data_IF_683605394075
#
_entry.id   IF_683605394075
#
_cell.length_a   1.000
_cell.length_b   1.000
_cell.length_c   1.000
_cell.angle_alpha   90.00
_cell.angle_beta   90.00
_cell.angle_gamma   90.00
#
_symmetry.space_group_name_H-M   'P 1'
#
loop_
_entity.id
_entity.type
_entity.pdbx_description
1 polymer ?
#
# COMPACT_ATOMS: atom_id res chain seq x y z
N UNK A 1 5.65 -8.05 -30.50
CA UNK A 1 6.05 -6.78 -29.79
C UNK A 1 5.74 -7.21 -28.01
N UNK A 2 4.98 -8.02 -27.58
CA UNK A 2 4.81 -8.89 -26.18
C UNK A 2 5.92 -9.62 -26.12
N UNK A 3 6.86 -10.08 -27.09
CA UNK A 3 7.65 -10.91 -26.50
C UNK A 3 8.88 -10.01 -26.07
N UNK A 4 9.36 -9.06 -26.57
CA UNK A 4 10.12 -8.10 -26.61
C UNK A 4 10.72 -7.79 -25.02
N UNK A 5 9.70 -7.41 -24.46
CA UNK A 5 9.62 -7.04 -23.39
C UNK A 5 9.42 -8.07 -21.99
N UNK A 6 9.27 -9.38 -22.05
CA UNK A 6 9.10 -10.08 -21.33
C UNK A 6 11.00 -10.86 -21.32
N UNK A 7 11.62 -10.58 -22.26
CA UNK A 7 13.23 -11.01 -22.38
C UNK A 7 14.10 -10.10 -21.04
N UNK A 8 13.81 -8.56 -21.19
CA UNK A 8 14.37 -7.79 -20.13
C UNK A 8 14.26 -7.91 -18.72
N UNK A 9 13.67 -8.66 -18.03
CA UNK A 9 12.51 -8.85 -16.52
C UNK A 9 13.55 -10.05 -16.35
N UNK A 10 14.15 -10.97 -17.11
CA UNK A 10 14.77 -11.87 -16.04
C UNK A 10 15.93 -11.32 -15.86
N UNK A 11 16.84 -11.01 -15.70
CA UNK A 11 18.05 -10.35 -15.64
C UNK A 11 18.08 -9.01 -14.39
N UNK A 12 17.41 -9.41 -13.46
CA UNK A 12 17.33 -8.36 -12.23
C UNK A 12 16.55 -9.16 -11.09
N UNK A 13 16.49 -10.36 -10.70
CA UNK A 13 17.34 -10.78 -9.73
C UNK A 13 18.67 -10.79 -9.25
N UNK A 14 18.63 -10.74 -7.81
CA UNK A 14 19.34 -11.04 -7.24
C UNK A 14 20.82 -9.46 -7.28
N UNK A 15 20.36 -8.66 -6.30
CA UNK A 15 21.16 -7.70 -5.76
C UNK A 15 20.93 -6.76 -4.58
N UNK A 16 20.82 -7.82 -3.58
CA UNK A 16 21.09 -6.70 -2.29
C UNK A 16 22.16 -6.95 -2.17
N UNK A 17 23.09 -5.25 -2.70
CA UNK A 17 24.55 -5.82 -2.50
C UNK A 17 25.30 -4.24 -1.71
N UNK A 18 25.53 -4.12 -0.73
CA UNK A 18 25.79 -2.91 -0.18
C UNK A 18 26.43 -1.70 -1.11
N UNK A 19 25.96 -0.26 -0.71
CA UNK A 19 26.25 0.99 -0.94
C UNK A 19 28.30 1.34 -1.14
N UNK A 20 28.58 0.31 -2.29
CA UNK A 20 29.92 1.07 -2.15
C UNK A 20 30.58 0.47 -3.44
N UNK A 21 30.71 1.06 -4.97
CA UNK A 21 31.52 1.00 -5.94
C UNK A 21 30.87 2.10 -6.86
N UNK A 22 31.30 2.78 -7.13
CA UNK A 22 30.62 3.89 -8.14
C UNK A 22 31.68 3.38 -9.58
N UNK A 23 30.47 2.96 -10.53
CA UNK A 23 31.29 2.07 -11.63
C UNK A 23 31.86 3.88 -12.49
N UNK A 24 33.07 3.71 -12.34
CA UNK A 24 33.58 4.99 -12.98
C UNK A 24 33.88 4.30 -14.81
N UNK A 25 33.07 4.72 -15.64
CA UNK A 25 33.36 4.65 -17.00
C UNK A 25 35.08 5.04 -17.49
N UNK A 26 35.15 4.58 -18.41
CA UNK A 26 36.55 4.97 -19.07
C UNK A 26 36.62 6.39 -19.58
N UNK A 27 36.01 7.13 -19.81
CA UNK A 27 35.73 8.43 -19.91
C UNK A 27 35.60 9.43 -18.66
N UNK A 28 35.93 8.95 -17.64
CA UNK A 28 36.08 9.86 -16.58
C UNK A 28 34.85 11.00 -16.49
N UNK A 29 33.66 10.39 -16.88
CA UNK A 29 32.27 10.97 -16.68
C UNK A 29 31.35 10.31 -16.02
N UNK A 30 31.07 10.81 -14.76
CA UNK A 30 29.34 9.80 -13.87
C UNK A 30 29.00 9.58 -15.04
N UNK A 31 28.76 8.55 -14.85
CA UNK A 31 27.12 8.23 -15.07
C UNK A 31 25.86 8.55 -13.91
N UNK A 32 25.56 9.31 -14.77
CA UNK A 32 24.17 10.44 -14.05
C UNK A 32 23.30 9.64 -13.90
N UNK A 33 23.16 9.16 -12.51
CA UNK A 33 21.66 8.14 -12.15
C UNK A 33 20.70 8.84 -12.31
N UNK A 34 19.22 8.56 -12.68
CA UNK A 34 18.17 8.73 -13.31
C UNK A 34 17.84 9.85 -12.29
N UNK A 35 17.31 11.26 -12.58
CA UNK A 35 17.69 12.53 -12.23
C UNK A 35 16.29 12.27 -11.16
N UNK A 36 16.81 13.06 -9.64
CA UNK A 36 16.28 12.90 -8.75
C UNK A 36 15.09 13.46 -8.79
N UNK A 37 13.88 12.58 -8.66
CA UNK A 37 12.37 12.97 -9.24
C UNK A 37 11.55 13.76 -8.54
N UNK A 38 12.65 14.39 -6.94
CA UNK A 38 11.86 15.32 -6.30
C UNK A 38 12.12 16.91 -7.48
N UNK A 39 12.61 17.00 -8.50
CA UNK A 39 12.58 18.42 -9.22
C UNK A 39 11.84 18.59 -9.73
N UNK A 40 10.42 18.26 -10.23
CA UNK A 40 9.39 18.65 -11.07
C UNK A 40 8.76 19.21 -10.01
N UNK A 41 9.42 20.98 -10.54
CA UNK A 41 8.60 22.09 -9.26
C UNK A 41 6.20 22.13 -9.69
N UNK A 42 5.95 21.38 -10.68
CA UNK A 42 4.59 21.16 -10.73
C UNK A 42 4.09 20.47 -10.15
N UNK A 43 4.47 19.62 -9.82
CA UNK A 43 4.06 18.75 -8.89
C UNK A 43 4.04 18.78 -7.54
N UNK A 44 4.99 19.77 -6.95
CA UNK A 44 5.47 20.33 -5.81
C UNK A 44 3.94 21.55 -5.68
N UNK A 45 3.87 22.61 -6.34
CA UNK A 45 3.10 23.11 -6.73
C UNK A 45 1.56 22.79 -6.11
N UNK A 46 1.02 21.90 -7.15
CA UNK A 46 -0.05 20.93 -7.13
C UNK A 46 -0.57 20.69 -5.78
N UNK A 47 0.54 19.63 -5.24
CA UNK A 47 0.53 19.24 -3.81
C UNK A 47 0.02 20.50 -2.98
N UNK A 48 0.85 21.57 -3.20
CA UNK A 48 0.43 22.41 -2.35
C UNK A 48 -0.76 23.57 -2.73
N UNK A 49 -0.83 23.09 -3.37
CA UNK A 49 -2.22 24.04 -3.43
C UNK A 49 -3.19 23.67 -3.45
N UNK A 50 -3.64 21.81 -3.04
CA UNK A 50 -3.98 21.02 -2.72
C UNK A 50 -4.54 21.49 -1.30
N UNK A 51 -3.22 20.97 -0.61
CA UNK A 51 -3.45 21.14 1.05
C UNK A 51 -3.51 22.57 1.41
N UNK A 52 -3.50 23.67 0.63
CA UNK A 52 -3.75 24.85 0.91
C UNK A 52 -5.47 24.98 0.62
N UNK A 53 -5.77 24.33 -0.28
CA UNK A 53 -7.72 24.08 -0.16
C UNK A 53 -7.88 23.46 0.41
N UNK A 54 -7.38 22.36 0.99
CA UNK A 54 -7.95 21.30 2.12
C UNK A 54 -7.91 22.50 3.36
N UNK A 55 -6.68 23.23 3.83
CA UNK A 55 -7.14 23.96 4.99
C UNK A 55 -8.22 25.32 5.11
N UNK A 56 -8.22 25.72 3.73
CA UNK A 56 -9.29 26.72 3.44
C UNK A 56 -10.90 26.01 3.57
N UNK A 57 -10.74 24.85 2.92
CA UNK A 57 -12.34 24.23 2.81
C UNK A 57 -12.34 23.71 4.40
N UNK A 58 -11.28 22.80 5.30
CA UNK A 58 -11.50 22.82 6.55
C UNK A 58 -12.12 24.05 7.26
N UNK A 59 -11.53 25.27 7.54
CA UNK A 59 -11.77 26.60 7.88
C UNK A 59 -13.38 26.87 7.55
N UNK A 60 -13.95 26.98 6.31
CA UNK A 60 -14.95 26.86 6.05
C UNK A 60 -16.16 26.41 6.30
N UNK A 61 -15.53 24.91 6.70
CA UNK A 61 -16.66 24.00 7.72
C UNK A 61 -17.24 23.81 8.74
N UNK A 62 -16.06 24.44 9.64
CA UNK A 62 -15.43 24.58 11.02
C UNK A 62 -16.62 25.93 11.49
N UNK A 63 -15.94 27.07 10.61
CA UNK A 63 -16.56 28.50 10.75
C UNK A 63 -18.33 28.17 10.26
N UNK A 64 -18.64 27.20 9.42
CA UNK A 64 -20.21 27.36 8.45
C UNK A 64 -21.00 26.44 9.90
N UNK A 65 -20.65 25.30 10.63
CA UNK A 65 -21.02 24.80 11.23
C UNK A 65 -21.17 25.49 12.84
N UNK A 66 -20.59 26.51 13.05
CA UNK A 66 -20.68 27.78 14.04
C UNK A 66 -21.89 28.91 14.05
N UNK A 67 -22.18 28.98 12.68
CA UNK A 67 -23.23 30.32 11.87
C UNK A 67 -24.51 29.28 12.42
N UNK A 68 -25.53 29.87 12.59
CA UNK A 68 -27.24 29.46 12.64
C UNK A 68 -27.34 29.48 10.88
N UNK A 69 -27.36 30.68 10.29
CA UNK A 69 -27.67 30.82 8.82
C UNK A 69 -26.27 30.83 8.14
N UNK A 70 -26.13 29.69 7.36
CA UNK A 70 -25.04 29.60 6.09
C UNK A 70 -24.75 30.86 5.44
N UNK A 71 -25.86 31.73 4.86
CA UNK A 71 -26.03 31.98 3.64
C UNK A 71 -25.88 33.61 4.37
N UNK A 72 -25.68 34.16 5.66
CA UNK A 72 -25.25 35.31 6.32
C UNK A 72 -23.57 35.76 6.42
N UNK A 73 -23.54 36.91 5.94
CA UNK A 73 -21.80 37.32 5.96
C UNK A 73 -21.49 38.68 6.50
N UNK A 74 -22.28 38.89 7.72
CA UNK A 74 -22.02 40.48 8.28
C UNK A 74 -20.84 40.56 9.37
N UNK A 75 -20.05 39.24 9.96
CA UNK A 75 -18.86 39.60 10.65
C UNK A 75 -17.71 39.47 10.14
N UNK A 76 -16.30 39.45 10.41
CA UNK A 76 -15.39 40.00 9.88
C UNK A 76 -14.81 38.14 9.65
N UNK A 77 -15.35 36.73 10.66
CA UNK A 77 -15.64 36.23 10.64
C UNK A 77 -15.85 35.06 9.35
N UNK A 78 -17.19 35.75 8.99
CA UNK A 78 -18.23 35.74 8.11
C UNK A 78 -17.42 35.83 6.89
N UNK A 79 -16.89 37.01 6.22
CA UNK A 79 -16.31 37.46 5.34
C UNK A 79 -14.95 36.63 4.93
N UNK A 80 -14.58 36.26 5.91
CA UNK A 80 -13.29 35.35 6.03
C UNK A 80 -13.23 33.96 5.68
N UNK A 81 -14.33 33.60 5.87
CA UNK A 81 -15.41 31.84 5.52
C UNK A 81 -16.08 31.87 4.16
N UNK A 82 -16.10 33.68 3.12
CA UNK A 82 -16.72 33.96 2.31
C UNK A 82 -15.56 34.00 1.10
N UNK A 83 -14.41 34.00 1.44
CA UNK A 83 -13.16 34.17 0.83
C UNK A 83 -12.78 32.63 0.73
N UNK A 84 -12.85 31.83 1.77
CA UNK A 84 -12.06 30.60 1.59
C UNK A 84 -13.05 29.83 0.84
N UNK A 85 -14.49 29.73 1.07
CA UNK A 85 -15.62 29.07 0.29
C UNK A 85 -15.53 29.41 -1.11
N UNK A 86 -15.38 30.96 -1.70
CA UNK A 86 -15.03 31.06 -2.86
C UNK A 86 -13.85 30.28 -3.47
N UNK A 87 -12.60 30.12 -2.76
CA UNK A 87 -11.22 29.85 -3.22
C UNK A 87 -11.57 28.51 -3.44
N UNK A 88 -12.37 27.70 -2.18
CA UNK A 88 -12.15 26.12 -2.50
C UNK A 88 -13.26 25.72 -3.60
N UNK A 89 -14.16 26.58 -3.58
CA UNK A 89 -14.89 26.09 -4.79
C UNK A 89 -14.79 26.22 -5.88
N UNK A 90 -14.08 27.57 -6.42
CA UNK A 90 -13.40 28.06 -7.46
C UNK A 90 -12.24 26.64 -7.57
N UNK A 91 -11.61 26.06 -7.07
CA UNK A 91 -10.25 24.95 -6.77
C UNK A 91 -10.79 23.96 -6.83
N UNK A 92 -12.45 23.27 -6.59
CA UNK A 92 -13.04 22.19 -7.32
C UNK A 92 -13.46 22.12 -8.48
N UNK A 93 -13.76 23.81 -8.53
CA UNK A 93 -14.22 23.76 -10.29
C UNK A 93 -13.50 23.34 -11.27
N UNK A 94 -12.25 24.17 -11.38
CA UNK A 94 -11.12 23.92 -12.02
C UNK A 94 -10.63 22.32 -11.87
N UNK A 95 -10.56 21.19 -11.06
CA UNK A 95 -10.40 20.06 -10.64
C UNK A 95 -11.11 19.63 -11.61
N UNK A 96 -12.42 19.78 -11.30
CA UNK A 96 -13.51 18.49 -12.50
C UNK A 96 -13.36 18.88 -13.40
N UNK A 97 -13.32 20.11 -14.23
CA UNK A 97 -12.54 20.73 -15.47
C UNK A 97 -11.78 19.69 -16.12
N UNK A 98 -10.85 19.88 -15.16
CA UNK A 98 -9.63 19.21 -15.84
C UNK A 98 -9.57 17.69 -15.75
N UNK A 99 -10.53 17.10 -15.03
CA UNK A 99 -11.13 15.27 -14.96
C UNK A 99 -11.87 15.04 -16.27
N UNK A 100 -12.76 16.19 -16.40
CA UNK A 100 -13.88 15.73 -17.57
C UNK A 100 -13.34 15.70 -18.71
N UNK A 101 -12.24 16.70 -18.43
CA UNK A 101 -11.22 17.04 -20.02
C UNK A 101 -10.18 15.69 -20.25
N UNK A 102 -9.58 14.92 -18.83
CA UNK A 102 -8.98 14.11 -19.07
C UNK A 102 -10.09 12.74 -19.36
N UNK A 103 -11.29 12.66 -19.11
CA UNK A 103 -11.77 11.93 -19.17
C UNK A 103 -12.22 11.63 -20.80
N UNK A 104 -12.66 12.86 -20.98
CA UNK A 104 -12.71 13.12 -22.68
C UNK A 104 -11.80 12.40 -23.46
N UNK A 105 -10.40 12.58 -23.37
CA UNK A 105 -9.34 12.12 -24.17
C UNK A 105 -8.99 10.63 -23.84
N UNK A 106 -9.46 9.80 -22.53
CA UNK A 106 -8.90 8.71 -22.44
C UNK A 106 -9.86 7.73 -22.05
N UNK A 107 -11.31 7.95 -22.36
CA UNK A 107 -12.23 7.41 -21.93
C UNK A 107 -12.95 5.95 -21.12
N UNK A 108 -11.83 4.81 -22.02
CA UNK A 108 -11.91 3.33 -21.10
C UNK A 108 -11.20 3.46 -20.62
N UNK A 109 -9.96 3.93 -20.95
CA UNK A 109 -8.47 3.77 -19.61
C UNK A 109 -8.78 4.46 -18.38
N UNK A 110 -9.95 5.62 -18.42
CA UNK A 110 -10.00 6.61 -17.65
C UNK A 110 -10.50 5.42 -16.31
N UNK A 111 -11.83 5.03 -16.71
CA UNK A 111 -12.51 3.90 -15.73
C UNK A 111 -11.89 2.83 -14.96
N UNK A 112 -10.95 2.31 -15.52
CA UNK A 112 -10.33 1.47 -15.16
C UNK A 112 -9.38 1.64 -13.64
N UNK A 113 -9.28 3.27 -13.77
CA UNK A 113 -8.24 3.96 -12.13
C UNK A 113 -9.64 4.38 -11.34
N UNK A 114 -9.71 3.72 -10.44
CA UNK A 114 -10.19 4.00 -9.02
C UNK A 114 -10.18 5.58 -8.72
N UNK A 115 -8.81 5.53 -8.62
CA UNK A 115 -8.62 7.00 -8.05
C UNK A 115 -9.54 8.21 -8.96
N UNK A 116 -9.44 7.91 -10.36
CA UNK A 116 -10.39 8.60 -11.05
C UNK A 116 -11.54 8.99 -10.39
N UNK A 117 -12.45 7.62 -10.13
CA UNK A 117 -13.82 7.99 -9.61
C UNK A 117 -13.71 8.69 -8.72
N UNK A 118 -13.04 8.51 -7.54
CA UNK A 118 -12.57 9.35 -6.04
C UNK A 118 -13.16 11.25 -6.72
N UNK A 119 -11.71 11.16 -7.29
CA UNK A 119 -11.50 12.54 -8.10
C UNK A 119 -12.66 13.30 -8.57
N UNK A 120 -13.63 12.41 -9.49
CA UNK A 120 -14.82 12.62 -10.02
C UNK A 120 -15.64 13.00 -9.43
N UNK A 121 -15.93 12.14 -8.15
CA UNK A 121 -16.93 12.36 -7.38
C UNK A 121 -16.70 13.04 -6.28
N UNK A 122 -15.62 13.57 -5.91
CA UNK A 122 -15.46 14.59 -4.76
C UNK A 122 -15.29 16.04 -5.55
N UNK A 123 -14.71 16.14 -6.57
CA UNK A 123 -14.82 17.68 -7.11
C UNK A 123 -16.51 17.70 -7.67
N UNK A 124 -17.08 16.42 -7.89
CA UNK A 124 -18.94 16.93 -8.46
C UNK A 124 -19.70 17.35 -7.37
N UNK A 125 -19.20 16.29 -6.01
CA UNK A 125 -19.93 16.82 -4.90
C UNK A 125 -19.57 17.72 -3.92
N UNK A 126 -19.02 18.52 -4.22
CA UNK A 126 -18.53 19.95 -3.57
C UNK A 126 -19.33 21.17 -4.20
N UNK A 127 -19.44 20.57 -5.68
CA UNK A 127 -20.27 21.26 -6.46
C UNK A 127 -21.71 21.61 -6.47
N UNK A 128 -22.05 20.26 -6.01
CA UNK A 128 -23.23 20.53 -5.78
C UNK A 128 -23.88 20.72 -4.42
N UNK A 129 -23.21 21.62 -3.42
CA UNK A 129 -23.13 22.42 -2.51
C UNK A 129 -23.73 23.52 -2.67
N UNK A 130 -23.24 23.76 -4.31
CA UNK A 130 -23.76 25.30 -4.72
C UNK A 130 -25.64 25.19 -4.94
N UNK A 131 -25.92 24.39 -5.70
CA UNK A 131 -27.27 24.49 -5.54
C UNK A 131 -28.32 23.95 -4.81
N UNK A 132 -27.67 23.13 -3.52
CA UNK A 132 -28.30 22.78 -2.57
C UNK A 132 -28.41 23.96 -1.66
N UNK A 133 -27.51 24.90 -1.65
CA UNK A 133 -27.36 26.23 -0.92
C UNK A 133 -28.04 27.28 -1.13
N UNK A 134 -28.77 27.28 -2.46
CA UNK A 134 -29.36 28.18 -3.28
C UNK A 134 -30.84 27.67 -2.68
N UNK A 135 -31.34 26.74 -2.61
CA UNK A 135 -32.70 26.06 -2.41
C UNK A 135 -32.78 25.67 -1.05
N UNK A 136 -31.64 25.98 -0.08
CA UNK A 136 -31.76 26.48 1.49
C UNK A 136 -32.39 24.99 2.32
N UNK A 137 -31.97 23.96 1.44
CA UNK A 137 -32.32 22.21 1.83
C UNK A 137 -31.13 21.76 2.94
N UNK A 138 -31.92 21.58 3.91
CA UNK A 138 -30.92 20.91 5.40
C UNK A 138 -29.72 19.60 4.59
N UNK A 139 -30.10 18.56 3.75
CA UNK A 139 -29.34 17.99 3.12
C UNK A 139 -28.00 18.25 2.34
N UNK A 140 -27.70 19.61 2.22
CA UNK A 140 -26.24 20.28 1.83
C UNK A 140 -25.42 19.89 3.05
N UNK A 141 -25.33 19.56 4.62
CA UNK A 141 -24.58 19.33 5.32
C UNK A 141 -24.33 17.57 5.45
N UNK A 142 -24.78 16.62 4.72
CA UNK A 142 -24.40 15.52 4.76
C UNK A 142 -23.75 15.28 3.31
N UNK A 143 -24.05 15.86 2.12
CA UNK A 143 -23.91 16.13 0.71
C UNK A 143 -22.53 16.53 1.20
N UNK A 144 -22.21 17.77 1.73
CA UNK A 144 -20.71 18.39 1.54
C UNK A 144 -19.86 17.50 2.64
N UNK A 145 -20.25 16.82 3.55
CA UNK A 145 -19.56 15.92 4.46
C UNK A 145 -19.02 14.73 3.73
N UNK A 146 -19.79 14.26 2.59
CA UNK A 146 -19.35 13.18 1.92
C UNK A 146 -18.20 13.85 0.76
N UNK A 147 -18.53 15.07 0.42
CA UNK A 147 -17.88 15.56 -0.72
C UNK A 147 -16.39 15.71 -0.12
N UNK A 148 -16.26 16.44 1.12
CA UNK A 148 -14.97 16.69 2.13
C UNK A 148 -14.40 15.50 2.22
N UNK A 149 -14.88 14.67 3.09
CA UNK A 149 -13.92 12.84 3.10
C UNK A 149 -13.37 12.91 1.46
N UNK A 150 -14.21 12.42 0.83
CA UNK A 150 -13.72 12.09 -0.24
C UNK A 150 -12.52 12.52 -1.26
N UNK A 151 -12.97 14.32 -0.81
CA UNK A 151 -11.65 15.32 -1.00
C UNK A 151 -10.35 15.03 -0.17
N UNK A 152 -10.21 14.50 0.92
CA UNK A 152 -9.56 14.62 1.82
C UNK A 152 -9.05 12.97 1.29
N UNK A 153 -9.32 12.25 1.08
CA UNK A 153 -9.29 10.73 0.46
C UNK A 153 -7.86 11.13 -1.15
N UNK A 154 -8.03 12.43 -1.68
CA UNK A 154 -7.40 12.71 -2.74
C UNK A 154 -5.72 12.43 -1.70
N UNK A 155 -5.57 13.08 -0.30
CA UNK A 155 -4.09 13.27 0.01
C UNK A 155 -3.68 11.67 -0.73
N UNK A 156 -4.14 10.73 -0.70
CA UNK A 156 -3.50 9.17 -0.75
C UNK A 156 -2.81 9.34 -2.14
N UNK A 157 -3.64 10.36 -3.54
CA UNK A 157 -3.06 10.49 -4.82
C UNK A 157 -1.82 11.36 -5.08
N UNK A 158 -1.55 12.17 -3.65
CA UNK A 158 -0.75 13.27 -4.05
C UNK A 158 0.69 12.25 -2.77
N UNK A 159 0.27 11.37 -2.20
CA UNK A 159 1.42 10.75 -0.99
C UNK A 159 2.18 9.70 -2.45
N UNK A 160 0.96 9.34 -3.06
CA UNK A 160 2.14 8.54 -4.07
C UNK A 160 3.14 9.05 -4.59
N UNK A 161 3.25 10.00 -4.90
CA UNK A 161 4.36 10.84 -5.67
C UNK A 161 5.96 10.85 -5.09
N UNK A 162 5.17 10.28 -3.68
CA UNK A 162 6.63 10.70 -2.59
C UNK A 162 7.14 9.48 -2.55
N UNK A 163 8.75 8.90 -2.81
CA UNK A 163 9.31 8.02 -2.88
C UNK A 163 8.97 6.45 -1.56
N UNK A 164 8.92 7.44 -0.31
CA UNK A 164 8.46 6.04 0.62
C UNK A 164 7.13 6.04 0.89
N UNK A 165 5.80 7.43 0.74
CA UNK A 165 4.88 7.27 0.87
C UNK A 165 4.22 6.46 0.22
N UNK A 166 4.60 6.52 -1.58
CA UNK A 166 3.83 5.96 -2.34
C UNK A 166 4.12 4.29 -2.38
N UNK A 167 4.98 3.36 -2.51
CA UNK A 167 5.48 2.47 -1.71
C UNK A 167 3.82 1.97 -1.01
N UNK A 168 3.81 2.68 0.30
CA UNK A 168 2.98 2.56 1.40
C UNK A 168 1.61 2.43 0.98
N UNK A 169 0.86 3.79 0.26
CA UNK A 169 -0.38 3.55 -0.61
C UNK A 169 -0.30 2.67 -1.39
N UNK A 170 0.01 1.92 -2.08
CA UNK A 170 0.11 1.26 -2.92
C UNK A 170 -0.56 -0.69 -2.05
N UNK A 171 0.46 -0.61 -1.28
CA UNK A 171 0.08 -1.47 -0.85
C UNK A 171 -1.05 -1.50 0.18
N UNK A 172 -1.22 -0.71 0.77
CA UNK A 172 -2.49 0.17 1.66
C UNK A 172 -3.44 0.13 0.71
N UNK A 173 -3.83 0.07 -0.56
CA UNK A 173 -5.03 0.43 -1.21
C UNK A 173 -4.96 -1.65 -2.11
N UNK A 174 -4.18 -2.03 -2.27
CA UNK A 174 -4.35 -3.54 -2.76
C UNK A 174 -4.96 -4.16 -1.41
N UNK A 175 -4.05 -3.79 -0.13
CA UNK A 175 -4.75 -4.46 1.43
C UNK A 175 -6.20 -4.17 1.46
N UNK A 176 -6.91 -3.08 1.01
CA UNK A 176 -8.57 -2.41 1.45
C UNK A 176 -8.87 -3.25 0.12
N UNK A 177 -8.83 -3.12 -1.22
CA UNK A 177 -9.32 -3.55 -2.23
C UNK A 177 -9.67 -5.03 -2.20
N UNK A 178 -8.89 -5.99 -1.72
CA UNK A 178 -8.52 -7.37 -2.04
C UNK A 178 -9.22 -7.84 -0.69
N UNK A 179 -8.62 -7.83 0.54
CA UNK A 179 -8.53 -8.66 1.90
C UNK A 179 -9.62 -7.84 2.86
N UNK A 180 -9.88 -6.26 2.83
CA UNK A 180 -11.13 -6.19 3.39
C UNK A 180 -12.27 -6.43 2.99
N UNK A 181 -12.42 -5.95 1.11
CA UNK A 181 -14.03 -6.41 0.88
C UNK A 181 -13.96 -8.06 1.43
N UNK A 182 -13.09 -8.79 1.19
CA UNK A 182 -13.35 -10.20 1.28
C UNK A 182 -14.10 -10.51 2.68
N UNK A 183 -13.33 -9.99 3.67
CA UNK A 183 -13.47 -9.76 5.03
C UNK A 183 -15.22 -8.95 5.36
N UNK A 184 -15.19 -7.77 4.89
CA UNK A 184 -16.51 -7.73 4.61
C UNK A 184 -17.64 -8.17 4.45
N UNK A 185 -17.82 -8.52 2.94
CA UNK A 185 -18.24 -10.21 2.68
C UNK A 185 -18.79 -10.67 3.31
N UNK A 186 -18.11 -11.69 4.34
CA UNK A 186 -17.92 -12.69 5.25
C UNK A 186 -18.53 -12.19 6.50
N UNK A 187 -18.44 -11.05 6.82
CA UNK A 187 -18.95 -10.71 8.23
C UNK A 187 -20.40 -10.28 7.73
N UNK A 188 -21.06 -9.20 6.83
CA UNK A 188 -22.14 -9.22 6.38
C UNK A 188 -23.42 -10.01 6.36
N UNK A 189 -22.48 -11.51 5.83
CA UNK A 189 -23.47 -13.11 5.81
C UNK A 189 -23.60 -13.52 7.40
N UNK A 190 -22.52 -13.19 7.77
CA UNK A 190 -22.43 -13.59 9.75
C UNK A 190 -23.73 -13.09 10.26
N UNK A 191 -23.36 -11.38 10.06
CA UNK A 191 -23.98 -10.59 10.73
C UNK A 191 -26.11 -10.38 10.10
N UNK A 192 -26.35 -10.95 8.84
CA UNK A 192 -27.42 -11.30 8.22
C UNK A 192 -28.04 -12.40 8.73
N UNK A 193 -26.88 -13.63 9.10
CA UNK A 193 -27.73 -14.44 9.90
C UNK A 193 -28.23 -14.60 11.28
N UNK A 194 -27.02 -13.97 11.79
CA UNK A 194 -27.30 -13.40 13.49
C UNK A 194 -28.78 -12.56 13.59
N UNK A 195 -28.91 -11.42 12.87
CA UNK A 195 -29.84 -10.43 12.66
C UNK A 195 -31.40 -11.63 12.66
N UNK A 196 -31.41 -12.77 11.58
CA UNK A 196 -32.41 -13.55 11.36
C UNK A 196 -32.31 -14.44 12.41
N UNK A 197 -31.69 -14.82 13.49
CA UNK A 197 -31.91 -15.64 14.39
C UNK A 197 -31.90 -14.75 15.58
N UNK A 198 -31.59 -14.02 15.81
CA UNK A 198 -32.47 -12.68 16.52
C UNK A 198 -33.77 -12.24 16.32
N UNK A 199 -34.19 -12.10 15.47
CA UNK A 199 -35.58 -11.77 14.86
C UNK A 199 -36.56 -12.56 15.24
N UNK A 200 -36.01 -14.16 14.48
CA UNK A 200 -37.13 -15.66 15.66
C UNK A 200 -36.89 -16.01 16.62
N UNK A 201 -36.07 -15.07 17.27
CA UNK A 201 -36.00 -15.39 18.97
C UNK A 201 -37.16 -14.65 19.40
N UNK A 202 -37.09 -13.35 19.05
CA UNK A 202 -37.84 -12.49 19.34
C UNK A 202 -39.67 -12.62 18.98
N UNK A 203 -39.63 -13.41 17.90
CA UNK A 203 -40.89 -14.13 17.87
C UNK A 203 -41.39 -14.97 18.07
N UNK A 204 -40.60 -16.15 18.79
CA UNK A 204 -40.90 -17.17 19.45
C UNK A 204 -41.93 -16.77 20.69
N UNK A 205 -40.99 -15.27 21.37
CA UNK A 205 -41.47 -15.10 22.40
C UNK A 205 -42.64 -14.45 22.71
N UNK A 206 -44.10 -14.73 21.79
CA UNK A 206 -45.65 -14.43 21.72
C UNK A 206 -45.58 -13.25 22.66
N UNK A 207 -45.22 -13.53 23.81
CA UNK A 207 -45.64 -12.95 25.15
C UNK A 207 -44.78 -11.82 25.78
N UNK A 208 -45.69 -10.25 24.93
CA UNK A 208 -44.81 -8.97 25.01
C UNK A 208 -44.92 -8.76 26.49
N UNK A 209 -45.51 -9.35 27.40
CA UNK A 209 -45.14 -8.74 29.44
C UNK A 209 -44.00 -9.82 30.01
N UNK A 210 -43.23 -10.79 29.98
CA UNK A 210 -42.35 -11.61 30.42
C UNK A 210 -41.04 -10.82 29.75
N UNK A 211 -40.67 -9.51 30.23
CA UNK A 211 -40.14 -8.47 29.57
C UNK A 211 -39.16 -8.12 30.37
N UNK A 212 -38.59 -8.85 31.33
CA UNK A 212 -37.39 -8.15 32.12
C UNK A 212 -36.06 -8.86 32.14
N UNK A 213 -36.35 -10.60 32.31
CA UNK A 213 -35.28 -11.03 32.56
C UNK A 213 -34.54 -11.96 31.41
N UNK A 214 -35.84 -12.66 30.43
CA UNK A 214 -35.26 -12.65 29.00
C UNK A 214 -34.50 -12.02 28.44
N UNK A 215 -34.59 -10.53 28.25
CA UNK A 215 -34.10 -9.53 27.90
C UNK A 215 -32.59 -9.15 28.30
N UNK A 216 -32.27 -9.62 29.34
CA UNK A 216 -30.75 -9.62 29.87
C UNK A 216 -30.11 -10.47 29.39
N UNK A 217 -30.68 -11.45 29.75
CA UNK A 217 -30.03 -13.34 28.95
C UNK A 217 -29.62 -12.76 27.32
N UNK A 218 -30.62 -12.49 26.49
CA UNK A 218 -30.53 -12.15 25.02
C UNK A 218 -29.50 -10.72 24.89
N UNK A 219 -29.37 -9.91 25.67
CA UNK A 219 -28.37 -8.93 25.38
C UNK A 219 -27.43 -9.36 25.88
N UNK A 220 -27.22 -10.38 26.86
CA UNK A 220 -25.59 -11.04 27.18
C UNK A 220 -25.12 -11.56 26.08
N UNK A 221 -25.92 -12.70 25.62
CA UNK A 221 -25.74 -13.49 24.57
C UNK A 221 -25.71 -12.98 23.61
N UNK A 222 -26.11 -11.43 22.76
CA UNK A 222 -25.94 -10.70 21.99
C UNK A 222 -24.40 -10.07 22.19
N UNK A 223 -23.94 -9.69 23.37
CA UNK A 223 -23.09 -9.11 23.68
C UNK A 223 -21.92 -9.73 23.05
N UNK A 224 -21.99 -10.60 24.03
CA UNK A 224 -20.84 -11.81 23.88
C UNK A 224 -20.63 -12.61 22.64
N UNK A 225 -21.68 -12.65 21.83
CA UNK A 225 -21.66 -13.46 20.12
C UNK A 225 -20.70 -12.28 19.54
N UNK A 226 -21.47 -11.13 19.20
CA UNK A 226 -20.43 -9.81 18.86
C UNK A 226 -19.19 -9.49 19.73
N UNK A 227 -19.13 -9.59 20.21
CA UNK A 227 -17.45 -9.79 21.35
C UNK A 227 -16.60 -10.80 20.66
N UNK A 228 -16.96 -12.32 20.59
CA UNK A 228 -16.25 -13.29 19.71
C UNK A 228 -16.49 -13.14 18.42
N UNK A 229 -17.17 -12.58 18.08
CA UNK A 229 -17.18 -12.62 16.36
C UNK A 229 -16.32 -11.33 16.23
N UNK A 230 -16.11 -10.10 16.48
CA UNK A 230 -15.35 -9.27 16.80
C UNK A 230 -13.49 -9.66 17.24
N UNK A 231 -13.68 -10.86 17.69
CA UNK A 231 -12.11 -11.30 18.34
C UNK A 231 -12.02 -12.11 17.13
N UNK A 232 -12.68 -13.20 16.89
CA UNK A 232 -12.35 -13.84 15.66
C UNK A 232 -11.92 -13.72 14.35
N UNK A 233 -12.65 -12.38 14.23
CA UNK A 233 -12.63 -11.82 12.75
C UNK A 233 -11.62 -10.68 12.25
N UNK A 234 -11.22 -10.43 13.75
CA UNK A 234 -9.79 -9.47 13.84
C UNK A 234 -8.44 -10.14 13.81
N UNK A 235 -8.55 -11.63 14.55
CA UNK A 235 -7.49 -12.54 14.53
C UNK A 235 -7.12 -12.80 13.13
N UNK A 236 -8.04 -13.48 12.13
CA UNK A 236 -8.40 -13.67 10.95
C UNK A 236 -7.79 -12.53 10.03
N UNK A 237 -8.44 -11.35 10.55
CA UNK A 237 -7.67 -10.35 9.34
C UNK A 237 -6.36 -9.80 9.93
N UNK A 238 -6.04 -9.73 10.92
CA UNK A 238 -4.58 -9.38 11.54
C UNK A 238 -3.56 -10.50 11.11
N UNK A 239 -4.02 -12.06 10.91
CA UNK A 239 -3.26 -13.05 10.13
C UNK A 239 -3.26 -12.70 8.62
N UNK A 240 -4.26 -12.12 7.77
CA UNK A 240 -4.24 -12.22 6.37
C UNK A 240 -3.47 -10.54 5.87
N UNK A 241 -4.19 -9.95 6.74
CA UNK A 241 -3.21 -8.39 6.52
C UNK A 241 -1.61 -8.87 6.87
N UNK A 242 -1.12 -9.62 7.33
CA UNK A 242 0.60 -9.86 7.94
C UNK A 242 0.62 -10.03 6.50
N UNK A 243 0.39 -11.67 6.31
CA UNK A 243 1.35 -12.50 4.78
C UNK A 243 0.77 -11.63 3.72
N UNK A 244 -0.51 -10.65 3.69
CA UNK A 244 -0.65 -9.99 2.25
C UNK A 244 0.84 -8.81 2.56
N UNK A 245 0.83 -8.11 3.59
CA UNK A 245 1.54 -6.99 3.70
C UNK A 245 2.66 -7.26 3.21
N UNK A 246 3.48 -8.23 3.42
CA UNK A 246 4.90 -8.82 3.20
C UNK A 246 5.24 -9.20 2.00
N UNK A 247 3.81 -10.20 1.33
CA UNK A 247 4.17 -10.45 0.11
C UNK A 247 3.72 -9.26 -0.92
N UNK A 248 3.32 -7.80 -0.54
CA UNK A 248 2.52 -6.91 -1.59
C UNK A 248 4.31 -5.92 -1.37
N UNK A 249 4.93 -5.67 -0.09
CA UNK A 249 6.12 -4.73 0.06
C UNK A 249 6.97 -4.92 -0.98
N UNK A 250 7.37 -6.31 -1.15
CA UNK A 250 8.15 -6.83 -2.50
C UNK A 250 7.82 -6.82 -3.76
N UNK A 251 6.30 -6.76 -4.35
CA UNK A 251 6.04 -6.01 -5.91
C UNK A 251 5.89 -4.73 -5.50
N UNK A 252 5.29 -4.13 -4.66
CA UNK A 252 5.04 -2.75 -4.71
C UNK A 252 6.64 -1.37 -4.83
N UNK A 253 7.19 -2.17 -3.96
CA UNK A 253 8.34 -1.10 -3.95
C UNK A 253 9.35 -1.08 -5.97
N UNK A 254 8.97 -2.41 -6.79
CA UNK A 254 8.97 -2.52 -8.50
C UNK A 254 7.83 -2.02 -8.88
N UNK A 255 6.93 -1.93 -8.26
CA UNK A 255 5.48 -1.22 -9.06
C UNK A 255 5.91 0.07 -9.06
N UNK A 256 6.20 0.90 -8.11
CA UNK A 256 6.80 2.40 -7.73
C UNK A 256 7.73 3.16 -8.41
N UNK A 257 8.64 2.10 -8.92
CA UNK A 257 10.02 2.57 -10.12
C UNK A 257 9.23 2.58 -11.56
N UNK A 258 8.37 1.31 -12.10
CA UNK A 258 7.51 1.57 -13.21
C UNK A 258 6.85 2.46 -13.16
N UNK A 259 5.71 3.20 -12.16
CA UNK A 259 4.81 4.02 -12.02
C UNK A 259 5.44 5.27 -11.79
N UNK A 260 6.66 5.89 -11.36
CA UNK A 260 7.78 7.16 -11.17
C UNK A 260 8.25 7.10 -13.04
N UNK A 261 8.48 6.45 -13.89
CA UNK A 261 8.78 6.28 -15.29
C UNK A 261 7.27 6.78 -15.67
N UNK A 262 6.42 5.77 -15.54
CA UNK A 262 5.19 6.64 -16.55
C UNK A 262 4.65 7.62 -15.74
N UNK A 263 4.76 8.49 -14.75
CA UNK A 263 4.55 9.54 -13.95
C UNK A 263 5.09 10.58 -15.09
N UNK A 264 6.70 10.73 -14.92
CA UNK A 264 7.57 11.35 -15.56
C UNK A 264 7.10 11.60 -17.36
N UNK A 265 7.01 10.33 -17.81
CA UNK A 265 6.61 10.21 -19.19
C UNK A 265 4.99 10.86 -19.41
N UNK A 266 3.90 10.91 -18.69
CA UNK A 266 3.04 11.36 -18.70
C UNK A 266 2.70 13.17 -18.63
N UNK A 267 3.82 13.63 -17.20
CA UNK A 267 4.10 15.09 -16.80
C UNK A 267 4.48 15.84 -18.16
N UNK A 268 5.57 14.83 -18.76
CA UNK A 268 6.17 15.43 -19.55
C UNK A 268 5.27 15.74 -20.69
N UNK A 269 4.34 14.99 -21.33
CA UNK A 269 3.35 14.75 -22.66
C UNK A 269 2.44 16.15 -22.12
N UNK A 270 1.89 15.86 -21.54
CA UNK A 270 0.38 16.81 -20.79
C UNK A 270 1.00 17.99 -20.15
N UNK A 271 2.20 18.27 -19.98
CA UNK A 271 2.59 20.09 -19.61
C UNK A 271 2.15 20.66 -20.23
N UNK A 272 1.10 21.57 -19.58
CA UNK A 272 0.72 22.52 -20.36
C UNK A 272 1.52 24.05 -20.77
N UNK A 273 2.66 24.03 -20.50
CA UNK A 273 3.82 24.91 -20.22
C UNK A 273 4.53 24.21 -21.97
N UNK A 274 4.50 25.18 -23.03
CA UNK A 274 4.88 24.78 -24.17
C UNK A 274 5.96 24.34 -24.64
N UNK A 275 6.55 23.06 -25.22
CA UNK A 275 7.09 23.02 -26.01
C UNK A 275 8.80 22.65 -25.69
N UNK A 276 8.80 22.68 -24.66
CA UNK A 276 10.27 22.19 -23.56
C UNK A 276 10.18 20.83 -23.07
N UNK A 277 10.53 19.88 -24.11
CA UNK A 277 10.40 18.42 -22.92
C UNK A 277 12.04 18.76 -22.49
N UNK A 278 11.45 18.34 -21.27
CA UNK A 278 12.87 18.61 -19.72
C UNK A 278 13.94 17.96 -19.99
N UNK A 279 13.72 16.98 -20.67
CA UNK A 279 14.34 15.37 -21.54
C UNK A 279 15.56 16.14 -22.82
N UNK A 280 14.57 16.31 -23.64
CA UNK A 280 15.35 17.43 -24.62
C UNK A 280 16.50 18.06 -23.96
N UNK A 281 15.96 18.84 -23.44
CA UNK A 281 17.16 20.47 -22.47
C UNK A 281 18.48 19.43 -21.67
N UNK A 282 18.07 18.20 -21.04
CA UNK A 282 18.99 17.51 -20.76
C UNK A 282 19.87 16.63 -20.75
N UNK A 283 19.48 16.19 -21.82
CA UNK A 283 20.35 15.49 -22.26
C UNK A 283 21.27 15.58 -23.81
N UNK A 284 22.73 16.21 -23.22
CA UNK A 284 23.46 16.69 -23.81
C UNK A 284 24.08 15.79 -25.27
N UNK A 285 23.40 15.31 -25.97
CA UNK A 285 23.64 14.15 -26.88
C UNK A 285 22.09 14.33 -27.60
N UNK A 286 21.94 14.93 -28.23
CA UNK A 286 20.60 14.45 -29.79
C UNK A 286 21.01 13.52 -30.38
N UNK A 287 21.15 13.15 -31.02
CA UNK A 287 21.08 11.87 -31.90
C UNK A 287 20.26 11.64 -32.50
N UNK A 288 19.91 12.62 -33.48
CA UNK A 288 18.62 12.54 -34.04
C UNK A 288 18.76 11.25 -35.18
N UNK A 289 17.73 10.58 -34.69
CA UNK A 289 17.39 8.73 -35.36
C UNK A 289 17.47 8.96 -36.90
N UNK A 290 17.92 9.99 -37.82
CA UNK A 290 17.75 9.49 -38.88
C UNK A 290 17.83 8.09 -39.80
N UNK A 291 18.56 7.63 -39.07
CA UNK A 291 18.92 5.97 -39.31
C UNK A 291 18.77 5.33 -38.28
N UNK A 292 17.79 4.39 -37.66
CA UNK A 292 17.74 3.63 -36.02
C UNK A 292 18.46 2.87 -36.50
N UNK A 293 18.77 2.07 -37.56
CA UNK A 293 19.30 1.13 -38.23
C UNK A 293 20.88 0.98 -37.46
N UNK A 294 21.63 2.19 -38.16
CA UNK A 294 22.97 2.41 -37.86
C UNK A 294 23.06 2.66 -36.14
N UNK A 295 22.52 3.55 -35.12
CA UNK A 295 22.16 3.71 -34.17
C UNK A 295 22.39 2.23 -34.21
N UNK A 296 21.43 1.73 -34.04
CA UNK A 296 21.24 -0.33 -33.33
C UNK A 296 22.11 -0.52 -33.62
N UNK A 297 23.31 -0.72 -34.43
CA UNK A 297 24.32 -1.38 -34.76
C UNK A 297 25.12 -0.67 -34.26
N UNK A 298 25.83 0.39 -33.80
CA UNK A 298 26.15 1.20 -32.66
C UNK A 298 25.85 0.74 -31.53
N UNK A 299 24.57 0.67 -30.90
CA UNK A 299 24.62 0.09 -29.78
C UNK A 299 24.73 -1.65 -29.85
N UNK A 300 24.29 -2.42 -30.93
CA UNK A 300 24.88 -3.77 -30.86
C UNK A 300 26.32 -4.37 -31.16
N UNK A 301 27.66 -3.28 -30.56
CA UNK A 301 28.72 -3.45 -31.49
C UNK A 301 29.25 -4.17 -30.48
N UNK A 302 30.03 -4.76 -30.75
CA UNK A 302 30.41 -5.83 -30.22
C UNK A 302 31.14 -6.12 -28.31
N UNK A 303 31.43 -4.64 -27.94
CA UNK A 303 31.64 -4.33 -26.57
C UNK A 303 30.31 -4.67 -25.53
N UNK A 304 29.58 -4.49 -26.27
CA UNK A 304 27.53 -4.75 -25.68
C UNK A 304 27.45 -6.19 -25.59
N UNK A 305 28.13 -6.75 -26.23
CA UNK A 305 27.72 -8.38 -26.32
C UNK A 305 28.69 -9.25 -25.95
N UNK A 306 29.99 -8.70 -25.46
CA UNK A 306 30.75 -8.85 -24.58
C UNK A 306 30.64 -8.34 -23.29
N UNK A 307 29.76 -7.75 -22.98
CA UNK A 307 29.11 -6.79 -21.25
C UNK A 307 28.13 -8.13 -21.27
N UNK A 308 27.13 -8.48 -22.01
CA UNK A 308 26.11 -9.62 -21.92
C UNK A 308 26.49 -10.53 -21.45
N UNK A 309 27.39 -10.91 -22.16
CA UNK A 309 28.37 -12.57 -21.99
C UNK A 309 28.64 -12.46 -20.27
N UNK A 310 29.56 -11.73 -19.66
CA UNK A 310 29.76 -11.35 -18.75
C UNK A 310 29.15 -11.69 -17.67
N UNK A 311 28.28 -10.71 -17.79
CA UNK A 311 26.81 -10.55 -17.40
C UNK A 311 25.95 -12.15 -17.15
N UNK A 312 26.30 -12.78 -18.57
CA UNK A 312 25.58 -14.20 -18.00
C UNK A 312 26.72 -15.21 -17.42
N UNK A 313 27.85 -14.91 -17.55
CA UNK A 313 28.69 -15.65 -17.03
C UNK A 313 28.76 -15.60 -15.59
N UNK A 314 28.46 -14.60 -14.95
CA UNK A 314 28.33 -13.98 -13.37
C UNK A 314 26.95 -14.45 -13.16
N UNK A 315 25.98 -14.41 -13.62
CA UNK A 315 24.79 -15.02 -13.27
C UNK A 315 24.27 -16.75 -12.83
N UNK A 316 25.58 -17.54 -13.86
CA UNK A 316 25.73 -18.77 -13.98
C UNK A 316 26.50 -19.20 -12.73
N UNK A 317 27.82 -18.24 -12.58
CA UNK A 317 28.33 -18.47 -11.27
C UNK A 317 27.66 -18.49 -10.36
N UNK A 318 26.74 -17.14 -10.01
CA UNK A 318 25.89 -17.10 -8.50
C UNK A 318 24.88 -18.03 -8.48
N UNK A 319 24.32 -18.37 -9.73
CA UNK A 319 23.49 -19.34 -9.54
C UNK A 319 24.15 -20.67 -8.92
N UNK A 320 25.42 -21.21 -9.52
CA UNK A 320 26.42 -22.08 -8.96
C UNK A 320 26.08 -21.94 -7.41
N UNK A 321 26.96 -20.75 -6.54
CA UNK A 321 27.17 -20.32 -5.67
C UNK A 321 25.85 -20.58 -4.70
N UNK A 322 24.59 -20.19 -5.28
CA UNK A 322 23.67 -20.23 -4.53
C UNK A 322 23.36 -21.49 -4.22
N UNK A 323 23.49 -22.67 -5.06
CA UNK A 323 22.83 -24.17 -5.10
C UNK A 323 24.14 -25.00 -4.40
N UNK A 324 25.30 -24.13 -4.22
CA UNK A 324 26.28 -24.52 -3.25
C UNK A 324 26.13 -24.70 -1.60
N UNK A 325 25.50 -23.37 -1.40
CA UNK A 325 25.23 -23.06 -0.22
C UNK A 325 23.91 -23.68 0.57
N UNK A 326 23.08 -23.91 -0.58
CA UNK A 326 21.66 -24.80 -0.05
C UNK A 326 22.11 -26.72 0.23
N UNK A 327 23.16 -26.77 -0.49
CA UNK A 327 23.77 -28.13 -0.61
C UNK A 327 24.58 -28.36 0.73
N UNK A 328 25.57 -26.78 1.58
CA UNK A 328 26.05 -26.65 2.69
C UNK A 328 24.51 -26.89 3.76
N UNK A 329 23.64 -26.23 3.58
CA UNK A 329 22.70 -25.55 4.66
C UNK A 329 22.10 -26.96 5.28
N UNK A 330 21.85 -27.69 4.20
CA UNK A 330 21.26 -28.81 3.97
C UNK A 330 22.14 -30.00 4.94
N UNK A 331 23.66 -29.82 4.62
CA UNK A 331 24.31 -31.03 5.52
C UNK A 331 24.22 -30.29 6.54
N UNK A 332 24.44 -28.98 7.24
CA UNK A 332 24.26 -28.28 8.53
C UNK A 332 22.83 -28.73 9.18
N UNK A 333 21.92 -29.05 8.65
CA UNK A 333 20.62 -28.92 8.95
C UNK A 333 20.66 -30.72 9.58
N UNK A 334 21.21 -31.73 8.83
CA UNK A 334 21.52 -33.20 9.23
C UNK A 334 22.47 -33.22 10.06
N UNK A 335 23.59 -32.54 10.40
CA UNK A 335 24.73 -32.60 11.39
C UNK A 335 24.03 -32.09 12.68
N UNK A 336 22.78 -31.21 12.83
CA UNK A 336 21.84 -30.78 13.34
C UNK A 336 21.04 -31.26 14.65
N UNK A 337 20.50 -32.06 13.19
CA UNK A 337 19.35 -33.37 13.63
C UNK A 337 20.12 -34.34 14.05
N UNK A 338 21.36 -34.81 13.95
CA UNK A 338 22.06 -35.70 14.72
C UNK A 338 23.17 -35.80 16.04
N UNK A 339 23.11 -34.16 15.99
CA UNK A 339 23.46 -33.91 17.31
C UNK A 339 22.50 -33.77 18.60
N UNK A 340 21.70 -33.21 18.07
CA UNK A 340 20.25 -33.56 18.48
C UNK A 340 19.93 -34.75 19.38
N UNK A 341 19.73 -35.97 18.30
CA UNK A 341 19.63 -37.27 18.49
C UNK A 341 20.69 -37.25 19.63
N UNK A 342 21.75 -37.04 19.49
CA UNK A 342 22.72 -37.70 20.73
C UNK A 342 22.58 -37.55 21.66
N UNK A 343 22.14 -36.08 22.03
CA UNK A 343 21.95 -35.23 23.00
C UNK A 343 20.62 -36.27 23.81
N UNK A 344 19.74 -36.46 23.19
CA UNK A 344 18.38 -36.90 23.36
C UNK A 344 18.72 -38.78 23.87
N UNK A 345 19.89 -38.99 23.51
CA UNK A 345 19.90 -40.34 23.90
C UNK A 345 20.81 -40.41 25.01
N UNK A 346 21.88 -39.35 25.36
CA UNK A 346 22.65 -39.26 26.38
C UNK A 346 21.86 -38.75 28.03
N UNK A 347 20.89 -37.88 27.79
CA UNK A 347 19.50 -37.69 28.64
C UNK A 347 18.90 -38.83 28.90
N UNK A 348 18.89 -40.20 27.95
CA UNK A 348 17.57 -41.11 28.23
C UNK A 348 18.81 -41.91 29.50
N UNK A 349 20.11 -42.01 28.67
CA UNK A 349 20.96 -43.06 29.57
C UNK A 349 21.33 -42.30 31.25
N UNK A 350 21.56 -41.05 31.31
CA UNK A 350 21.40 -40.41 32.68
C UNK A 350 20.50 -40.72 33.10
N UNK A 351 18.96 -40.23 33.00
CA UNK A 351 18.07 -40.50 33.91
C UNK A 351 17.85 -42.58 33.71
N UNK A 352 17.99 -43.28 33.08
CA UNK A 352 18.32 -44.63 33.65
C UNK A 352 19.28 -44.78 34.48
N UNK A 353 20.58 -44.19 34.44
CA UNK A 353 21.39 -43.95 35.63
C UNK A 353 21.23 -43.74 36.74
N UNK A 354 20.27 -42.62 36.87
CA UNK A 354 19.81 -42.00 37.96
C UNK A 354 18.53 -43.27 38.70
N UNK A 355 18.13 -43.31 37.94
CA UNK A 355 16.54 -44.24 38.24
C UNK A 355 17.18 -45.69 38.63
N UNK A 356 18.53 -46.06 38.93
CA UNK A 356 19.49 -47.59 39.74
C UNK A 356 19.21 -47.19 40.93
N UNK A 357 18.09 -47.70 41.76
CA UNK A 357 18.25 -47.57 42.82
C UNK A 357 19.54 -48.08 43.24
N UNK A 358 20.05 -47.71 44.72
CA UNK A 358 21.60 -48.08 45.16
C UNK A 358 22.08 -49.34 45.38
N UNK A 359 22.84 -49.31 44.52
CA UNK A 359 23.90 -50.81 44.99
C UNK A 359 24.49 -50.00 46.27
N UNK A 360 24.71 -49.45 46.86
CA UNK A 360 24.95 -48.75 48.42
C UNK A 360 24.68 -49.66 49.66
N UNK A 361 24.40 -51.18 50.05
CA UNK A 361 24.12 -51.34 50.72
C UNK A 361 24.76 -52.87 50.63
N UNK A 362 26.08 -53.22 50.82
CA UNK A 362 26.63 -54.13 50.99
C UNK A 362 28.27 -54.17 51.16
N UNK A 363 28.88 -53.24 51.51
CA UNK A 363 30.15 -53.09 51.89
C UNK A 363 30.21 -52.88 54.09
N UNK A 364 29.24 -53.18 54.54
CA UNK A 364 29.22 -53.14 55.87
C UNK A 364 29.00 -54.33 57.27
N UNK A 365 29.62 -55.49 56.33
CA UNK A 365 29.70 -56.58 57.47
C UNK A 365 31.26 -57.80 56.99
N UNK A 366 32.07 -57.20 57.45
CA UNK A 366 33.06 -58.35 57.72
C UNK A 366 34.55 -58.19 58.43
N UNK A 367 33.86 -57.76 59.92
CA UNK A 367 35.38 -57.25 60.74
C UNK A 367 34.50 -57.51 61.88
N UNK A 368 34.59 -59.10 62.48
CA UNK A 368 34.91 -59.37 63.91
C UNK A 368 34.55 -61.23 63.70
N UNK A 369 35.81 -61.32 64.39
CA UNK A 369 36.62 -62.87 64.37
C UNK A 369 38.03 -63.00 63.42
N UNK A 370 39.39 -62.78 63.95
CA UNK A 370 39.64 -63.67 65.60
C UNK A 370 40.46 -63.10 66.02
#
# INVERSE_FOLDING_TARGET
>A
MLHTILSCTISSREKKLHPEKALKNNTGRPIICPANVNSCPVSRLNSFLFLLTLVCLTFSVVAGVMTSDPTVYDTPTQVTRAVFETWSLVSALVTFCLELNQFRKHKLEYWRDPFNWVDLASSGLLLAVCPLRFCHRQEQWPVFSIGYLLWTLRIFKYAAVFRQTGAYSQILWRIISHDFLQFTFVFFFILLAFTGSFVLSLRGENSLDVHSETRVMSCILMVCFLFACCVVLLNILIAQLSDTYHHVQAQAQRGLELNRAWIITRVELNSLFIGQGYRVTKYLEMEELGEPASVLEKWESPILNEISKDVRSLSQTVESTEMNLLTITNRLSRQEYALKKIQDNIEKLLTLYASQPGVSGQRARKGALS
#
